data_IF_796457241374
#
_entry.id   IF_796457241374
#
_cell.length_a   1.000
_cell.length_b   1.000
_cell.length_c   1.000
_cell.angle_alpha   90.00
_cell.angle_beta   90.00
_cell.angle_gamma   90.00
#
_symmetry.space_group_name_H-M   'P 1'
#
loop_
_entity.id
_entity.type
_entity.pdbx_description
1 polymer ?
#
# COMPACT_ATOMS: atom_id res chain seq x y z
N UNK A 1 9.33 -17.37 -27.47
CA UNK A 1 8.76 -16.42 -28.63
C UNK A 1 7.75 -15.45 -28.48
N UNK A 2 6.44 -16.43 -28.42
CA UNK A 2 4.89 -15.51 -28.00
C UNK A 2 4.65 -15.02 -26.81
N UNK A 3 5.25 -15.30 -25.72
CA UNK A 3 4.88 -14.43 -24.54
C UNK A 3 5.69 -13.28 -24.45
N UNK A 4 7.20 -13.06 -25.01
CA UNK A 4 7.86 -11.62 -25.29
C UNK A 4 7.02 -10.96 -25.98
N UNK A 5 6.30 -11.28 -27.19
CA UNK A 5 5.40 -10.41 -27.99
C UNK A 5 3.87 -10.24 -27.15
N UNK A 6 3.17 -11.12 -26.23
CA UNK A 6 2.08 -10.69 -25.59
C UNK A 6 2.38 -9.38 -24.46
N UNK A 7 3.65 -9.58 -23.93
CA UNK A 7 4.27 -8.60 -22.74
C UNK A 7 4.70 -7.15 -23.57
N UNK A 8 5.24 -7.31 -24.81
CA UNK A 8 5.23 -6.03 -25.42
C UNK A 8 4.05 -5.49 -25.94
N UNK A 9 2.81 -5.92 -25.89
CA UNK A 9 1.48 -5.70 -26.50
C UNK A 9 0.31 -5.44 -25.82
N UNK A 10 0.84 -5.91 -24.48
CA UNK A 10 -0.89 -6.19 -23.48
C UNK A 10 -0.16 -5.14 -21.95
N UNK A 11 -0.55 -4.29 -21.74
CA UNK A 11 -0.26 -3.89 -20.54
C UNK A 11 -0.75 -4.26 -19.33
N UNK A 12 -0.24 -5.43 -18.89
CA UNK A 12 -0.47 -6.37 -17.73
C UNK A 12 -0.20 -5.59 -16.44
N UNK A 13 0.85 -4.49 -16.43
CA UNK A 13 1.07 -3.87 -15.15
C UNK A 13 0.15 -3.25 -14.89
N UNK A 14 -0.75 -2.75 -15.59
CA UNK A 14 -1.77 -2.29 -14.79
C UNK A 14 -3.02 -2.70 -13.71
N UNK A 15 -3.09 -4.12 -13.92
CA UNK A 15 -3.47 -5.16 -13.22
C UNK A 15 -2.44 -5.43 -12.33
N UNK A 16 -1.06 -5.90 -12.20
CA UNK A 16 -0.36 -5.75 -11.70
C UNK A 16 -0.21 -4.93 -10.61
N UNK A 17 -0.10 -3.89 -10.86
CA UNK A 17 0.33 -2.66 -9.90
C UNK A 17 -0.99 -2.93 -9.01
N UNK A 18 -2.55 -3.15 -8.71
CA UNK A 18 -3.39 -3.18 -7.84
C UNK A 18 -3.34 -4.47 -7.18
N UNK A 19 -2.58 -5.90 -8.10
CA UNK A 19 -1.93 -6.65 -7.15
C UNK A 19 -1.07 -6.72 -6.11
N UNK A 20 0.12 -6.36 -7.10
CA UNK A 20 1.27 -5.70 -5.94
C UNK A 20 0.70 -4.99 -4.81
N UNK A 21 -0.04 -3.87 -5.27
CA UNK A 21 -0.33 -2.78 -3.80
C UNK A 21 -1.11 -4.22 -2.73
N UNK A 22 -2.14 -5.05 -3.41
CA UNK A 22 -2.60 -5.62 -2.25
C UNK A 22 -1.39 -6.77 -1.79
N UNK A 23 -0.24 -7.22 -2.25
CA UNK A 23 0.58 -8.01 -2.02
C UNK A 23 1.47 -7.33 -0.58
N UNK A 24 2.02 -6.28 -1.36
CA UNK A 24 2.68 -5.37 -0.61
C UNK A 24 2.08 -5.22 1.01
N UNK A 25 0.78 -4.63 0.94
CA UNK A 25 -0.18 -4.05 1.97
C UNK A 25 -0.45 -5.66 2.92
N UNK A 26 -0.18 -6.82 2.26
CA UNK A 26 -0.62 -7.85 2.87
C UNK A 26 1.30 -8.59 3.51
N UNK A 27 2.17 -8.23 3.15
CA UNK A 27 3.35 -8.43 4.03
C UNK A 27 3.77 -7.31 5.02
N UNK A 28 3.19 -5.83 4.73
CA UNK A 28 3.60 -5.33 5.86
C UNK A 28 2.28 -5.40 7.05
N UNK A 29 1.34 -5.95 7.04
CA UNK A 29 0.43 -5.90 8.15
C UNK A 29 0.11 -7.47 7.96
N UNK A 30 0.79 -8.38 7.46
CA UNK A 30 1.09 -9.71 7.91
C UNK A 30 0.37 -10.17 9.50
N UNK A 31 -0.77 -10.55 9.63
CA UNK A 31 -1.42 -11.01 10.62
C UNK A 31 -2.91 -10.44 11.10
N UNK A 32 -2.30 -8.75 10.32
CA UNK A 32 -3.63 -8.19 11.38
C UNK A 32 -4.48 -8.18 9.91
N UNK A 33 -4.61 -7.99 8.75
CA UNK A 33 -5.18 -8.10 7.54
C UNK A 33 -5.58 -9.29 7.51
N UNK A 34 -6.85 -10.15 7.16
CA UNK A 34 -7.36 -11.12 6.56
C UNK A 34 -7.31 -10.96 4.79
N UNK A 35 -7.30 -12.07 4.46
CA UNK A 35 -7.10 -12.51 3.05
C UNK A 35 -8.44 -12.27 2.29
N UNK A 36 -9.89 -12.00 3.29
CA UNK A 36 -10.99 -11.37 2.37
C UNK A 36 -11.19 -10.28 2.06
N UNK A 37 -10.78 -9.14 3.05
CA UNK A 37 -10.24 -7.88 3.03
C UNK A 37 -9.50 -7.35 2.29
N UNK A 38 -8.42 -8.09 2.00
CA UNK A 38 -7.24 -8.19 0.97
C UNK A 38 -7.72 -8.11 -0.26
N UNK A 39 -9.19 -8.76 -0.66
CA UNK A 39 -9.45 -8.88 -1.82
C UNK A 39 -10.80 -8.00 -2.77
N UNK A 40 -11.15 -7.76 -1.06
CA UNK A 40 -12.34 -6.65 -0.87
C UNK A 40 -11.52 -5.42 -1.34
N UNK A 41 -10.74 -4.52 -0.81
CA UNK A 41 -9.71 -3.81 -1.00
C UNK A 41 -9.33 -3.86 -2.60
N UNK A 42 -9.10 -5.21 -2.76
CA UNK A 42 -8.10 -5.16 -4.40
C UNK A 42 -9.07 -4.64 -5.64
N UNK A 43 -10.21 -5.89 -5.39
CA UNK A 43 -11.45 -5.14 -6.25
C UNK A 43 -11.86 -3.68 -6.31
N UNK A 44 -12.02 -3.17 -4.99
CA UNK A 44 -12.57 -1.96 -5.27
C UNK A 44 -11.35 -1.01 -5.55
N UNK A 45 -10.18 -1.20 -5.56
CA UNK A 45 -8.76 0.05 -6.44
C UNK A 45 -8.89 -0.37 -7.88
N UNK A 46 -9.36 -1.51 -8.09
CA UNK A 46 -9.22 -2.19 -9.67
C UNK A 46 -10.41 -1.61 -10.24
N UNK A 47 -11.65 -1.45 -9.35
CA UNK A 47 -12.85 -0.74 -10.23
C UNK A 47 -12.65 0.51 -10.66
N UNK A 48 -12.43 1.66 -9.54
CA UNK A 48 -10.95 2.88 -9.63
C UNK A 48 -10.50 2.74 -10.52
N UNK A 49 -9.58 1.76 -10.47
CA UNK A 49 -8.21 2.60 -11.58
C UNK A 49 -8.92 2.13 -13.14
N UNK A 50 -9.91 0.65 -13.15
CA UNK A 50 -10.19 0.47 -14.70
C UNK A 50 -11.53 1.95 -15.23
N UNK A 51 -12.47 2.33 -14.78
CA UNK A 51 -13.18 3.49 -14.26
C UNK A 51 -11.95 5.16 -14.72
N UNK A 52 -11.69 5.19 -13.91
CA UNK A 52 -10.20 6.11 -14.51
C UNK A 52 -9.37 6.20 -15.96
N UNK A 53 -9.45 4.79 -16.18
CA UNK A 53 -8.26 4.56 -17.78
C UNK A 53 -9.22 4.63 -18.39
N UNK A 54 -10.52 4.22 -18.62
CA UNK A 54 -12.03 4.61 -19.51
C UNK A 54 -12.07 5.72 -19.58
N UNK A 55 -11.96 6.60 -18.71
CA UNK A 55 -12.31 7.93 -18.46
C UNK A 55 -11.15 8.80 -19.57
N UNK A 56 -10.02 8.10 -18.90
CA UNK A 56 -8.41 8.74 -19.68
C UNK A 56 -8.56 8.90 -21.19
N UNK A 57 -8.85 7.07 -21.46
CA UNK A 57 -9.38 6.34 -22.67
C UNK A 57 -10.05 7.05 -23.56
N UNK A 58 -11.21 7.72 -23.00
CA UNK A 58 -12.37 8.39 -24.22
C UNK A 58 -11.62 9.87 -24.36
N UNK A 59 -10.65 10.34 -23.72
CA UNK A 59 -9.78 11.57 -24.60
C UNK A 59 -8.78 11.49 -24.93
N UNK A 60 -7.99 10.22 -25.36
CA UNK A 60 -6.75 10.13 -25.63
C UNK A 60 -6.90 8.88 -26.66
N UNK A 61 -7.66 8.24 -26.92
CA UNK A 61 -7.95 7.16 -27.41
C UNK A 61 -6.98 6.81 -28.03
N UNK A 62 -5.78 6.43 -27.35
CA UNK A 62 -4.55 5.38 -27.67
C UNK A 62 -4.08 4.64 -26.24
N UNK A 63 -4.55 3.26 -26.16
CA UNK A 63 -5.10 2.13 -25.30
C UNK A 63 -3.60 2.09 -24.41
N UNK A 64 -2.35 2.36 -25.35
CA UNK A 64 -1.13 1.89 -24.30
C UNK A 64 -0.53 3.54 -24.02
N UNK A 65 -0.88 4.54 -24.33
CA UNK A 65 -0.71 5.38 -24.12
C UNK A 65 -1.40 5.71 -23.24
N UNK A 66 -2.88 5.72 -22.63
CA UNK A 66 -3.77 5.44 -21.69
C UNK A 66 -3.15 5.06 -20.93
N UNK A 67 -2.71 3.24 -20.72
CA UNK A 67 -2.43 2.63 -19.68
C UNK A 67 -0.87 2.89 -19.13
N UNK A 68 0.00 3.93 -19.95
CA UNK A 68 1.13 3.97 -19.26
C UNK A 68 0.65 5.58 -18.71
N UNK A 69 -0.41 6.69 -18.73
CA UNK A 69 -0.31 7.64 -17.93
C UNK A 69 -1.40 7.06 -16.76
N UNK A 70 -1.96 6.52 -16.95
CA UNK A 70 -3.64 5.67 -15.71
C UNK A 70 -1.99 4.98 -14.72
N UNK A 71 -1.11 3.93 -14.83
CA UNK A 71 -0.14 3.51 -14.17
C UNK A 71 0.50 4.68 -13.40
N UNK A 72 1.33 5.78 -14.05
CA UNK A 72 1.67 6.26 -13.18
C UNK A 72 1.06 7.60 -12.18
N UNK A 73 -0.25 7.82 -12.77
CA UNK A 73 -1.15 8.43 -11.79
C UNK A 73 -1.67 7.60 -10.83
N UNK A 74 -1.72 6.56 -11.06
CA UNK A 74 -2.30 5.06 -9.99
C UNK A 74 -1.10 5.11 -9.06
N UNK A 75 -0.06 4.60 -9.62
CA UNK A 75 0.94 4.47 -8.71
C UNK A 75 1.47 5.35 -7.94
N UNK A 76 1.43 6.87 -8.16
CA UNK A 76 1.73 7.84 -7.67
C UNK A 76 0.27 8.33 -6.71
N UNK A 77 -1.00 7.69 -6.45
CA UNK A 77 -1.79 7.79 -5.69
C UNK A 77 -2.31 6.53 -4.75
N UNK A 78 -1.69 5.05 -5.16
CA UNK A 78 -1.45 4.09 -4.10
C UNK A 78 -0.49 4.17 -3.33
N UNK A 79 0.75 4.61 -3.48
CA UNK A 79 2.44 5.05 -2.63
C UNK A 79 2.57 5.98 -2.31
N UNK A 80 1.15 7.08 -2.02
CA UNK A 80 1.48 8.49 -1.51
C UNK A 80 1.71 8.63 -0.08
N UNK A 81 1.39 7.74 0.62
CA UNK A 81 1.95 7.53 2.00
C UNK A 81 3.68 7.35 2.35
N UNK A 82 4.04 5.99 1.43
CA UNK A 82 5.14 5.84 1.45
C UNK A 82 6.07 6.83 0.35
N UNK A 83 5.56 7.60 -0.05
CA UNK A 83 6.82 8.81 -1.10
C UNK A 83 6.86 9.51 -0.33
N UNK A 84 5.68 10.12 0.75
CA UNK A 84 5.95 11.03 1.69
C UNK A 84 6.90 10.73 2.95
N UNK A 85 7.00 9.22 3.24
CA UNK A 85 7.37 8.83 4.65
C UNK A 85 9.32 8.61 4.00
N UNK A 86 9.17 8.44 2.64
CA UNK A 86 10.16 8.44 2.36
C UNK A 86 11.29 9.68 2.27
N UNK A 87 10.47 10.51 1.67
CA UNK A 87 11.14 12.21 2.13
C UNK A 87 10.98 13.03 3.29
N UNK A 88 10.30 12.41 3.92
CA UNK A 88 10.59 12.54 5.53
C UNK A 88 11.45 11.93 6.17
N UNK A 89 12.11 10.88 5.66
CA UNK A 89 13.44 9.98 6.52
C UNK A 89 14.61 10.65 5.51
N UNK A 90 14.51 11.47 4.68
CA UNK A 90 15.89 12.29 4.25
C UNK A 90 16.05 13.80 4.54
N UNK A 91 16.26 14.50 5.95
CA UNK A 91 16.82 15.59 5.88
C UNK A 91 16.56 16.77 4.72
N UNK A 92 17.16 16.43 3.79
CA UNK A 92 17.95 17.32 2.74
C UNK A 92 16.29 17.48 1.83
N UNK A 93 15.25 16.49 2.16
CA UNK A 93 13.95 16.68 1.00
C UNK A 93 13.01 16.53 1.96
N UNK A 94 13.27 16.47 3.60
CA UNK A 94 11.70 17.19 4.07
C UNK A 94 10.88 18.21 4.00
N UNK A 95 11.68 19.38 3.73
CA UNK A 95 10.72 20.71 3.33
C UNK A 95 9.76 19.79 2.04
N UNK A 96 9.94 19.22 1.46
CA UNK A 96 8.77 18.58 0.20
C UNK A 96 7.46 17.36 0.44
N UNK A 97 7.60 17.37 2.42
CA UNK A 97 6.69 16.22 2.41
C UNK A 97 5.51 17.34 3.05
N UNK A 98 5.24 18.80 2.48
CA UNK A 98 4.36 19.66 2.67
C UNK A 98 3.31 19.14 1.46
N UNK A 99 2.01 19.45 1.68
CA UNK A 99 0.79 19.01 0.80
C UNK A 99 0.78 19.95 -0.63
N UNK A 100 1.25 21.28 0.13
CA UNK A 100 1.53 22.54 -0.58
C UNK A 100 2.51 22.40 -1.55
N UNK A 101 3.69 21.97 -1.28
CA UNK A 101 4.74 21.07 -2.11
C UNK A 101 4.71 19.98 -3.28
N UNK A 102 4.43 18.97 -1.96
CA UNK A 102 4.23 17.72 -2.90
C UNK A 102 3.17 17.80 -4.24
N UNK A 103 2.23 17.95 -3.71
CA UNK A 103 0.83 18.14 -4.51
C UNK A 103 1.51 18.43 -6.37
N UNK A 104 1.61 20.21 -6.02
CA UNK A 104 2.24 20.47 -7.49
C UNK A 104 3.38 20.13 -7.92
N UNK A 105 4.63 19.18 -7.17
CA UNK A 105 5.19 18.21 -8.07
C UNK A 105 5.00 17.71 -8.57
N UNK A 106 4.08 16.60 -7.94
CA UNK A 106 3.02 15.54 -8.61
C UNK A 106 2.47 15.96 -10.02
N UNK A 107 2.49 16.91 -9.93
CA UNK A 107 1.20 17.63 -11.35
C UNK A 107 2.18 18.02 -12.42
N UNK A 108 3.13 18.56 -11.50
CA UNK A 108 4.26 19.18 -12.50
C UNK A 108 5.04 17.66 -13.80
N UNK A 109 5.40 16.89 -12.21
CA UNK A 109 6.22 15.54 -13.05
C UNK A 109 5.07 14.37 -13.85
N UNK A 110 3.47 14.74 -13.56
CA UNK A 110 2.77 13.74 -14.19
C UNK A 110 2.46 14.88 -15.60
N UNK A 111 2.74 16.01 -16.11
CA UNK A 111 2.98 16.51 -16.78
C UNK A 111 3.92 16.61 -18.19
N UNK A 112 5.10 16.42 -17.34
CA UNK A 112 6.30 16.02 -17.91
C UNK A 112 6.16 15.03 -18.32
N UNK A 113 5.84 14.01 -17.37
CA UNK A 113 5.38 12.51 -17.95
C UNK A 113 4.61 12.14 -19.01
N UNK A 114 3.61 12.82 -19.31
CA UNK A 114 2.20 12.92 -20.50
C UNK A 114 3.32 13.55 -21.84
N UNK A 115 3.67 14.65 -21.70
CA UNK A 115 4.87 15.33 -22.66
C UNK A 115 5.93 14.39 -23.41
N UNK A 116 6.83 13.83 -22.22
CA UNK A 116 7.48 12.76 -22.82
C UNK A 116 7.04 11.66 -23.60
N UNK A 117 5.78 10.92 -23.42
CA UNK A 117 5.42 10.02 -24.01
C UNK A 117 4.72 10.19 -25.18
N UNK A 118 4.03 11.48 -25.24
CA UNK A 118 3.34 12.16 -26.61
C UNK A 118 4.91 12.25 -27.27
N UNK A 119 5.80 12.52 -27.24
CA UNK A 119 7.16 13.07 -27.87
C UNK A 119 7.65 11.66 -28.69
N UNK A 120 7.90 10.72 -27.63
CA UNK A 120 8.36 9.38 -27.70
C UNK A 120 7.86 8.25 -27.91
N UNK A 121 7.17 8.50 -28.79
CA UNK A 121 5.88 6.98 -28.70
C UNK A 121 6.44 5.61 -29.43
N UNK A 122 7.80 5.64 -30.03
CA UNK A 122 8.56 4.56 -30.37
C UNK A 122 9.05 3.97 -28.75
N UNK A 123 9.09 4.73 -27.91
CA UNK A 123 9.41 3.97 -26.24
C UNK A 123 7.92 3.06 -25.71
N UNK A 124 6.81 3.40 -26.16
CA UNK A 124 5.64 2.91 -25.62
C UNK A 124 5.81 1.11 -25.74
N UNK A 125 6.28 0.78 -26.56
CA UNK A 125 6.71 -0.96 -26.33
C UNK A 125 7.17 -1.83 -25.75
N UNK A 126 8.70 -0.46 -25.93
CA UNK A 126 9.53 -1.20 -25.14
C UNK A 126 9.41 -0.59 -23.03
N UNK A 127 8.43 0.24 -23.10
CA UNK A 127 8.05 0.76 -21.16
C UNK A 127 7.04 -0.10 -20.99
N UNK A 128 5.80 -0.83 -22.04
CA UNK A 128 5.60 -1.64 -21.86
C UNK A 128 6.04 -3.09 -21.51
N UNK A 129 6.74 -3.68 -22.32
CA UNK A 129 7.53 -4.59 -21.52
C UNK A 129 8.28 -4.43 -20.29
N UNK A 130 8.93 -3.28 -20.43
CA UNK A 130 9.66 -3.44 -19.02
C UNK A 130 9.10 -3.10 -17.91
N UNK A 131 7.86 -2.30 -17.72
CA UNK A 131 6.89 -1.89 -16.31
C UNK A 131 6.39 -3.74 -16.23
N UNK A 132 5.74 -4.87 -17.35
CA UNK A 132 5.05 -5.57 -17.30
C UNK A 132 5.94 -6.60 -16.47
N UNK A 133 7.51 -6.79 -16.96
CA UNK A 133 8.24 -7.53 -16.30
C UNK A 133 8.51 -7.31 -14.96
N UNK A 134 8.74 -5.61 -14.36
CA UNK A 134 8.56 -5.19 -13.25
C UNK A 134 8.28 -5.66 -12.09
N UNK A 135 6.81 -5.19 -12.64
CA UNK A 135 5.54 -5.71 -11.82
C UNK A 135 5.80 -7.00 -11.54
N UNK A 136 5.70 -8.47 -12.67
CA UNK A 136 5.68 -9.77 -12.07
C UNK A 136 6.92 -9.90 -11.18
N UNK A 137 7.98 -9.30 -10.88
CA UNK A 137 9.63 -9.21 -10.22
C UNK A 137 8.75 -9.23 -8.69
N UNK A 138 8.40 -7.88 -9.09
CA UNK A 138 7.71 -7.65 -7.38
C UNK A 138 6.63 -7.89 -7.14
N UNK A 139 5.86 -8.37 -7.53
CA UNK A 139 4.81 -9.52 -7.09
C UNK A 139 5.44 -10.83 -6.56
N UNK A 140 6.18 -11.43 -7.31
CA UNK A 140 7.18 -12.69 -7.40
C UNK A 140 7.52 -12.39 -5.99
N UNK A 141 8.48 -11.49 -5.63
CA UNK A 141 9.37 -10.73 -4.40
C UNK A 141 8.08 -11.06 -2.89
N UNK A 142 6.95 -10.21 -3.21
CA UNK A 142 6.13 -10.09 -2.25
C UNK A 142 5.66 -11.73 -1.58
N UNK A 143 5.36 -12.36 -2.88
CA UNK A 143 4.81 -13.78 -2.87
C UNK A 143 5.96 -14.91 -1.44
N UNK A 144 7.17 -14.31 -2.72
CA UNK A 144 7.91 -15.38 -1.58
C UNK A 144 8.16 -14.60 0.19
N UNK A 145 7.96 -13.32 0.03
CA UNK A 145 7.57 -12.42 1.88
C UNK A 145 6.58 -13.01 2.50
N UNK A 146 5.27 -13.55 1.94
CA UNK A 146 4.23 -13.73 2.55
C UNK A 146 4.42 -14.95 3.21
N UNK A 147 5.14 -16.45 2.21
CA UNK A 147 5.38 -17.10 2.17
C UNK A 147 6.01 -17.70 3.28
N UNK A 148 7.23 -16.92 3.37
CA UNK A 148 8.34 -16.80 4.66
C UNK A 148 8.15 -16.65 6.04
N UNK A 149 6.83 -15.58 5.78
CA UNK A 149 6.30 -15.14 7.12
C UNK A 149 5.00 -16.48 7.65
N UNK A 150 4.51 -16.89 6.50
CA UNK A 150 3.89 -18.10 6.94
C UNK A 150 4.38 -18.94 7.79
N UNK A 151 5.55 -19.46 7.55
CA UNK A 151 6.77 -20.51 7.96
C UNK A 151 6.94 -19.90 8.64
N UNK A 152 7.79 -19.25 9.16
CA UNK A 152 8.51 -18.36 10.13
C UNK A 152 7.50 -18.74 11.25
N UNK A 153 6.03 -17.73 11.56
CA UNK A 153 5.19 -17.21 12.28
C UNK A 153 3.56 -17.98 11.65
N UNK A 154 3.90 -19.42 12.39
CA UNK A 154 2.29 -19.83 11.82
C UNK A 154 1.17 -19.38 12.69
N UNK A 155 -0.10 -19.34 11.83
CA UNK A 155 -1.12 -18.25 13.15
C UNK A 155 -1.11 -18.89 14.40
N UNK A 156 -0.91 -18.15 14.96
CA UNK A 156 -1.44 -18.35 16.71
C UNK A 156 -2.47 -19.34 16.77
N UNK A 157 -3.11 -20.85 17.62
CA UNK A 157 -3.88 -21.53 17.50
C UNK A 157 -4.20 -20.85 18.63
N UNK A 158 -5.36 -20.19 18.35
CA UNK A 158 -6.29 -19.72 19.56
C UNK A 158 -6.48 -20.66 20.57
N UNK A 159 -5.72 -20.20 21.78
CA UNK A 159 -5.14 -21.31 22.49
C UNK A 159 -6.96 -21.66 23.27
N UNK A 160 -7.31 -23.05 23.35
CA UNK A 160 -8.77 -23.05 23.87
C UNK A 160 -8.58 -23.15 24.88
N UNK A 161 -8.76 -22.02 25.98
CA UNK A 161 -8.27 -21.85 27.44
C UNK A 161 -9.69 -22.46 27.81
N UNK A 162 -9.91 -23.84 28.21
CA UNK A 162 -10.59 -24.89 29.00
C UNK A 162 -11.34 -24.13 30.27
N UNK A 163 -11.77 -22.91 30.11
CA UNK A 163 -12.03 -22.46 31.76
C UNK A 163 -12.72 -22.81 32.33
N UNK A 164 -12.85 -23.35 33.55
CA UNK A 164 -14.02 -24.12 34.39
C UNK A 164 -14.15 -22.57 35.32
N UNK A 165 -15.91 -22.73 34.21
CA UNK A 165 -16.77 -21.71 35.55
C UNK A 165 -17.43 -22.06 37.11
N UNK A 166 -17.29 -23.56 36.84
CA UNK A 166 -17.67 -23.50 38.37
C UNK A 166 -16.83 -23.02 39.23
N UNK A 167 -15.60 -23.12 38.76
CA UNK A 167 -14.38 -22.41 40.24
C UNK A 167 -14.88 -20.69 40.61
N UNK A 168 -15.45 -20.50 39.39
CA UNK A 168 -15.90 -18.81 39.77
C UNK A 168 -16.67 -18.34 40.97
N UNK A 169 -16.38 -18.53 42.39
CA UNK A 169 -17.53 -18.68 43.35
C UNK A 169 -17.93 -17.08 43.62
N UNK A 170 -16.86 -15.68 42.69
CA UNK A 170 -17.56 -14.20 42.61
C UNK A 170 -17.09 -13.77 41.35
N UNK A 171 -18.09 -13.22 40.74
CA UNK A 171 -17.83 -12.65 39.00
C UNK A 171 -17.72 -11.27 39.09
N UNK A 172 -16.68 -10.96 39.34
CA UNK A 172 -16.02 -9.11 39.59
C UNK A 172 -16.21 -8.95 38.18
N UNK A 173 -16.85 -7.98 38.01
CA UNK A 173 -16.92 -6.90 37.06
C UNK A 173 -15.45 -6.74 36.25
N UNK A 174 -15.37 -7.10 34.92
CA UNK A 174 -13.75 -6.94 34.54
C UNK A 174 -13.89 -5.83 33.42
N UNK A 175 -13.36 -4.74 33.44
CA UNK A 175 -13.37 -3.77 32.61
C UNK A 175 -11.62 -3.77 32.01
N UNK A 176 -11.87 -3.86 30.31
CA UNK A 176 -10.84 -4.09 29.61
C UNK A 176 -10.39 -2.52 28.82
N UNK A 177 -10.13 -1.45 29.68
CA UNK A 177 -9.95 -0.46 28.50
C UNK A 177 -8.25 -0.21 27.80
N UNK A 178 -8.45 -0.10 26.20
CA UNK A 178 -7.92 -0.43 25.55
C UNK A 178 -7.85 1.04 25.07
N UNK A 179 -6.58 1.95 25.16
CA UNK A 179 -6.57 3.57 24.67
C UNK A 179 -5.57 3.34 23.30
N UNK A 180 -6.49 3.86 22.55
CA UNK A 180 -5.88 4.13 20.95
C UNK A 180 -4.78 5.31 20.94
N UNK A 181 -3.85 5.20 20.58
CA UNK A 181 -2.60 6.17 20.45
C UNK A 181 -2.43 7.10 21.83
N UNK A 182 -2.30 6.37 22.84
CA UNK A 182 -2.10 7.18 23.97
C UNK A 182 -0.77 7.35 24.42
N UNK A 183 -0.10 8.46 24.63
CA UNK A 183 1.12 8.73 24.74
C UNK A 183 2.21 8.02 26.00
N UNK A 184 2.92 7.36 25.53
CA UNK A 184 3.83 6.48 26.68
C UNK A 184 4.53 7.28 28.09
N UNK A 185 3.98 6.99 29.17
CA UNK A 185 4.72 7.82 30.04
C UNK A 185 5.89 8.66 29.56
N UNK A 186 7.02 8.22 29.79
CA UNK A 186 7.58 9.25 29.61
C UNK A 186 7.57 10.86 27.68
N UNK A 187 6.64 10.08 27.30
CA UNK A 187 6.09 11.27 26.20
C UNK A 187 5.46 12.13 27.03
N UNK A 188 4.13 11.55 27.37
CA UNK A 188 3.50 12.42 28.55
C UNK A 188 3.90 13.51 29.37
N UNK A 189 5.06 13.02 29.68
CA UNK A 189 6.37 13.68 31.01
C UNK A 189 7.25 14.82 29.99
N UNK A 190 7.91 14.36 28.81
CA UNK A 190 9.00 15.22 28.62
C UNK A 190 8.19 15.88 27.56
N UNK A 191 7.08 15.57 26.96
CA UNK A 191 6.37 16.71 25.57
C UNK A 191 5.22 17.25 26.25
N UNK A 192 4.46 17.03 27.32
CA UNK A 192 3.18 17.70 27.54
C UNK A 192 3.32 18.09 29.17
N UNK A 193 4.57 17.93 29.90
CA UNK A 193 4.40 17.89 31.00
C UNK A 193 3.33 17.19 32.33
N UNK A 194 2.76 16.57 31.50
CA UNK A 194 1.66 15.58 32.52
C UNK A 194 2.57 14.27 32.97
N UNK A 195 2.09 14.14 34.17
CA UNK A 195 2.49 12.41 34.70
C UNK A 195 1.15 11.86 35.14
N UNK A 196 1.15 10.83 33.95
CA UNK A 196 -0.19 10.25 34.74
C UNK A 196 0.05 8.38 35.79
N UNK A 197 0.58 9.16 37.25
CA UNK A 197 0.88 7.93 38.11
C UNK A 197 -0.10 7.33 38.17
N UNK A 198 -1.27 7.54 38.38
CA UNK A 198 -2.07 6.75 38.71
C UNK A 198 -2.82 5.43 37.83
N UNK A 199 -2.09 5.62 36.52
CA UNK A 199 -2.64 4.52 35.79
C UNK A 199 -1.16 3.82 35.52
N UNK A 200 0.05 4.38 35.71
CA UNK A 200 1.21 3.61 36.48
C UNK A 200 1.38 2.48 37.11
N UNK A 201 0.70 2.74 38.72
CA UNK A 201 0.93 2.46 39.84
C UNK A 201 -0.02 1.19 39.61
N UNK A 202 -0.62 0.56 38.93
CA UNK A 202 -1.69 -0.45 38.81
C UNK A 202 -0.70 -1.87 38.13
#
# INVERSE_FOLDING_TARGET
KEIMKLLKKIPFFLLLLVVFFCLHGSVENYGYVGLKEVVVIGLFILFFTALFFLLVQFFTRDYIFTSLITFFIAGWYLFFGAIKDFLTGIPLLAFLQGYFVIIPLLLILTLCWIIFLKRKKQLHPKLVFYLNLLMIIYCILDVILIVQQEIAQPPAKAASVNFDYTLVKQKPDIYLMVFDEYPGYKSLTDSFGFANDSLYLF
#
